data_IF_453158697009
#
_entry.id   IF_453158697009
#
_cell.length_a   1.000
_cell.length_b   1.000
_cell.length_c   1.000
_cell.angle_alpha   90.00
_cell.angle_beta   90.00
_cell.angle_gamma   90.00
#
_symmetry.space_group_name_H-M   'P 1'
#
loop_
_entity.id
_entity.type
_entity.pdbx_description
1 polymer ?
#
# COMPACT_ATOMS: atom_id res chain seq x y z
N UNK A 1 -45.67 42.24 -5.71
CA UNK A 1 -45.15 42.22 -4.19
C UNK A 1 -43.81 42.53 -4.58
N UNK A 2 -42.72 43.10 -5.58
CA UNK A 2 -41.55 43.62 -5.37
C UNK A 2 -40.90 43.24 -4.33
N UNK A 3 -40.12 42.35 -4.42
CA UNK A 3 -39.33 42.04 -3.11
C UNK A 3 -37.96 42.84 -3.12
N UNK A 4 -37.74 43.54 -2.00
CA UNK A 4 -36.77 44.97 -2.18
C UNK A 4 -35.05 43.61 -1.66
N UNK A 5 -34.57 43.52 -2.57
CA UNK A 5 -33.45 42.36 -2.46
C UNK A 5 -32.30 44.00 -2.01
N UNK A 6 -32.21 44.92 -1.92
CA UNK A 6 -31.64 45.75 -1.41
C UNK A 6 -30.94 45.89 0.14
N UNK A 7 -32.23 45.23 0.52
CA UNK A 7 -32.25 45.53 2.23
C UNK A 7 -31.38 44.10 2.57
N UNK A 8 -31.84 43.15 1.93
CA UNK A 8 -30.79 42.02 2.63
C UNK A 8 -29.66 41.47 1.51
N UNK A 9 -29.02 42.79 0.76
CA UNK A 9 -27.51 43.04 0.29
C UNK A 9 -26.95 43.98 1.62
N UNK A 10 -27.64 44.18 1.77
CA UNK A 10 -27.16 45.14 3.64
C UNK A 10 -26.60 44.22 4.56
N UNK A 11 -27.63 43.40 4.82
CA UNK A 11 -27.24 42.42 6.21
C UNK A 11 -25.79 41.44 5.61
N UNK A 12 -25.60 41.61 4.93
CA UNK A 12 -24.91 40.62 4.34
C UNK A 12 -23.03 40.95 4.00
N UNK A 13 -23.10 42.71 3.99
CA UNK A 13 -21.66 43.24 4.02
C UNK A 13 -20.96 43.15 5.15
N UNK A 14 -19.88 42.51 5.52
CA UNK A 14 -18.43 42.46 6.51
C UNK A 14 -18.52 44.08 6.72
N UNK A 15 -18.40 43.85 8.16
CA UNK A 15 -17.94 44.99 9.30
C UNK A 15 -16.64 45.12 8.91
N UNK A 16 -16.11 44.46 7.71
CA UNK A 16 -14.63 45.32 8.03
C UNK A 16 -13.40 44.02 7.12
N UNK A 17 -12.49 44.67 7.17
CA UNK A 17 -11.49 43.37 6.79
C UNK A 17 -10.19 43.36 7.67
N UNK A 18 -9.24 42.48 7.53
CA UNK A 18 -7.91 42.08 7.87
C UNK A 18 -7.80 41.02 8.21
N UNK A 19 -6.03 41.13 8.71
CA UNK A 19 -5.51 39.65 8.39
C UNK A 19 -5.76 38.86 9.33
N UNK A 20 -6.01 37.21 8.83
CA UNK A 20 -6.34 36.19 9.66
C UNK A 20 -5.10 36.06 9.96
N UNK A 21 -5.60 35.61 11.96
CA UNK A 21 -4.97 35.29 12.83
C UNK A 21 -4.00 33.84 12.55
N UNK A 22 -4.58 32.82 11.51
CA UNK A 22 -3.58 31.53 11.43
C UNK A 22 -2.98 31.72 10.16
N UNK A 23 -2.76 32.21 9.19
CA UNK A 23 -1.81 32.52 8.00
C UNK A 23 -1.57 34.19 7.38
N UNK A 24 -2.06 34.92 8.04
CA UNK A 24 -1.89 36.52 7.80
C UNK A 24 -2.79 36.67 6.44
N UNK A 25 -3.47 36.22 5.45
CA UNK A 25 -4.21 36.04 4.36
C UNK A 25 -5.44 36.80 4.25
N UNK A 26 -5.75 38.27 4.38
CA UNK A 26 -6.74 39.49 4.29
C UNK A 26 -8.09 38.78 3.99
N UNK A 27 -8.52 38.83 5.10
CA UNK A 27 -10.02 38.34 5.38
C UNK A 27 -11.48 39.18 5.79
N UNK A 28 -12.82 39.34 5.23
CA UNK A 28 -13.66 39.49 5.46
C UNK A 28 -14.06 39.00 6.73
N UNK A 29 -14.51 39.62 7.75
CA UNK A 29 -15.16 39.70 8.47
C UNK A 29 -16.33 40.19 8.72
N UNK A 30 -17.58 39.95 9.79
CA UNK A 30 -18.75 40.14 10.26
C UNK A 30 -18.46 40.50 11.95
N UNK A 31 -19.06 41.36 13.18
CA UNK A 31 -19.24 41.34 14.02
C UNK A 31 -19.86 40.87 15.02
N UNK A 32 -19.79 39.32 15.73
CA UNK A 32 -20.94 39.08 16.57
C UNK A 32 -20.62 38.99 18.00
N UNK A 33 -21.16 39.19 18.76
CA UNK A 33 -20.99 39.58 20.43
C UNK A 33 -19.77 40.55 20.61
N UNK A 34 -18.77 40.96 19.81
CA UNK A 34 -17.73 41.82 20.02
C UNK A 34 -16.84 40.79 19.29
N UNK A 35 -17.07 40.08 19.21
CA UNK A 35 -15.92 38.75 18.37
C UNK A 35 -15.78 39.05 16.87
N UNK A 36 -14.68 38.74 16.27
CA UNK A 36 -14.33 38.89 14.48
C UNK A 36 -14.75 37.46 14.21
N UNK A 37 -16.01 37.28 13.16
CA UNK A 37 -16.21 36.06 12.52
C UNK A 37 -16.09 36.46 11.22
N UNK A 38 -15.27 34.87 10.42
CA UNK A 38 -14.56 35.36 9.26
C UNK A 38 -14.18 34.22 8.74
N UNK A 39 -14.46 33.24 7.42
CA UNK A 39 -13.84 32.21 7.14
C UNK A 39 -12.64 32.93 6.20
N UNK A 40 -11.60 32.15 6.76
CA UNK A 40 -10.21 32.40 6.01
C UNK A 40 -10.18 31.26 4.56
N UNK A 41 -10.28 31.67 3.28
CA UNK A 41 -10.80 30.25 2.68
C UNK A 41 -9.18 29.91 2.48
N UNK A 42 -7.65 30.10 2.34
CA UNK A 42 -6.94 29.22 2.25
C UNK A 42 -6.58 28.61 3.76
N UNK A 43 -6.91 28.74 4.73
CA UNK A 43 -6.92 27.77 6.12
C UNK A 43 -7.83 27.08 6.09
N UNK A 44 -9.33 27.52 5.23
CA UNK A 44 -10.06 26.28 5.63
C UNK A 44 -9.66 25.44 4.03
N UNK A 45 -9.67 25.88 3.36
CA UNK A 45 -8.91 25.00 2.06
C UNK A 45 -7.69 23.82 2.54
N UNK A 46 -7.02 24.56 3.18
CA UNK A 46 -5.52 23.85 3.55
C UNK A 46 -6.38 22.61 4.86
N UNK A 47 -7.31 23.23 5.45
CA UNK A 47 -7.95 22.21 6.79
C UNK A 47 -8.77 21.10 5.94
N UNK A 48 -9.81 21.18 4.88
CA UNK A 48 -9.91 20.39 3.87
C UNK A 48 -9.20 19.50 3.50
N UNK A 49 -7.87 19.68 2.84
CA UNK A 49 -7.26 19.10 2.62
C UNK A 49 -6.05 17.94 3.64
N UNK A 50 -6.08 18.63 4.64
CA UNK A 50 -6.11 18.07 5.72
C UNK A 50 -6.98 16.77 6.27
N UNK A 51 -8.28 17.50 6.22
CA UNK A 51 -9.09 16.22 6.14
C UNK A 51 -9.09 15.30 5.48
N UNK A 52 -9.44 15.35 4.14
CA UNK A 52 -8.98 14.73 3.07
C UNK A 52 -7.98 13.66 3.21
N UNK A 53 -6.39 13.60 3.00
CA UNK A 53 -5.57 12.98 3.74
C UNK A 53 -5.71 12.14 5.00
N UNK A 54 -6.00 12.87 6.19
CA UNK A 54 -6.52 11.65 7.22
C UNK A 54 -7.51 10.61 7.04
N UNK A 55 -8.94 10.83 6.17
CA UNK A 55 -9.63 9.96 5.84
C UNK A 55 -9.36 9.16 5.13
N UNK A 56 -8.66 9.75 4.09
CA UNK A 56 -7.81 8.21 3.25
C UNK A 56 -7.05 7.43 3.86
N UNK A 57 -6.11 7.94 4.86
CA UNK A 57 -5.22 7.09 5.85
C UNK A 57 -6.30 6.32 6.88
N UNK A 58 -7.37 6.46 7.32
CA UNK A 58 -8.19 5.73 8.59
C UNK A 58 -8.92 4.59 7.02
N UNK A 59 -9.33 4.83 5.71
CA UNK A 59 -9.88 4.01 5.02
C UNK A 59 -8.91 2.90 4.44
N UNK A 60 -7.23 3.49 4.44
CA UNK A 60 -6.58 2.49 3.97
C UNK A 60 -5.91 1.37 5.00
N UNK A 61 -6.15 2.34 6.44
CA UNK A 61 -5.59 1.43 7.46
C UNK A 61 -6.54 0.06 7.52
N UNK A 62 -8.04 0.46 7.77
CA UNK A 62 -9.25 -0.24 7.53
C UNK A 62 -8.63 -1.25 6.52
N UNK A 63 -8.71 -1.12 5.25
CA UNK A 63 -8.41 -2.36 4.27
C UNK A 63 -7.03 -2.97 4.74
N UNK A 64 -6.35 -2.28 5.20
CA UNK A 64 -4.76 -2.95 5.92
C UNK A 64 -5.28 -4.00 6.54
N UNK A 65 -5.79 -3.85 7.47
CA UNK A 65 -6.88 -4.45 8.78
C UNK A 65 -7.26 -6.03 8.07
N UNK A 66 -8.15 -5.69 7.14
CA UNK A 66 -8.95 -6.83 6.03
C UNK A 66 -8.34 -7.43 5.72
N UNK A 67 -6.94 -7.01 5.08
CA UNK A 67 -6.66 -7.49 4.19
C UNK A 67 -5.15 -8.53 4.85
N UNK A 68 -4.78 -8.47 5.95
CA UNK A 68 -3.74 -9.19 6.70
C UNK A 68 -4.57 -9.73 8.32
N UNK A 69 -3.56 -11.19 8.02
CA UNK A 69 -4.44 -12.13 9.07
C UNK A 69 -3.76 -11.74 10.36
N UNK A 70 -4.53 -12.10 11.06
CA UNK A 70 -4.77 -12.06 12.33
C UNK A 70 -3.11 -12.65 13.66
N UNK A 71 -2.86 -12.96 13.26
CA UNK A 71 -1.38 -13.24 13.37
C UNK A 71 -0.48 -12.03 13.19
N UNK A 72 -0.79 -10.96 12.03
CA UNK A 72 0.19 -9.72 12.12
C UNK A 72 -0.35 -8.98 11.98
N UNK A 73 -1.88 -8.80 12.41
CA UNK A 73 -2.24 -6.96 12.82
C UNK A 73 -1.53 -7.06 14.37
N UNK A 74 -0.62 -7.57 15.12
CA UNK A 74 -0.16 -7.45 16.04
C UNK A 74 1.24 -6.50 16.13
N UNK A 75 1.60 -5.61 17.21
CA UNK A 75 3.05 -5.12 17.08
C UNK A 75 4.29 -5.67 16.94
N UNK A 76 4.85 -6.00 15.87
CA UNK A 76 6.10 -6.58 15.75
C UNK A 76 7.26 -6.43 16.80
N UNK A 77 7.29 -7.86 17.65
CA UNK A 77 8.43 -7.64 18.42
C UNK A 77 10.12 -7.96 18.05
N UNK A 78 10.68 -6.81 17.39
CA UNK A 78 11.69 -6.79 16.87
C UNK A 78 12.66 -7.97 17.19
N UNK A 79 12.52 -8.63 18.47
CA UNK A 79 13.48 -9.97 18.65
C UNK A 79 13.36 -11.53 18.05
N UNK A 80 11.65 -11.31 17.63
CA UNK A 80 11.27 -12.59 16.56
C UNK A 80 11.32 -12.16 15.36
N UNK A 81 11.98 -11.37 14.90
CA UNK A 81 12.76 -11.25 13.68
C UNK A 81 14.18 -11.73 13.74
N UNK A 82 14.82 -12.42 12.35
CA UNK A 82 15.76 -12.39 12.31
C UNK A 82 16.70 -11.18 11.89
N UNK A 83 17.68 -10.84 12.67
CA UNK A 83 18.44 -9.84 12.82
C UNK A 83 18.82 -9.03 11.49
N UNK A 84 19.23 -10.00 10.50
CA UNK A 84 19.39 -9.94 8.92
C UNK A 84 18.35 -8.92 7.91
N UNK A 85 17.19 -9.33 8.54
CA UNK A 85 15.96 -8.47 7.92
C UNK A 85 15.65 -7.41 8.90
N UNK A 86 15.80 -7.36 9.91
CA UNK A 86 15.51 -6.37 10.92
C UNK A 86 15.55 -4.58 10.17
N UNK A 87 16.79 -4.21 9.86
CA UNK A 87 16.67 -2.81 9.50
C UNK A 87 15.87 -2.66 8.41
N UNK A 88 15.06 -3.65 7.47
CA UNK A 88 14.08 -3.33 7.17
C UNK A 88 12.94 -2.78 7.67
N UNK A 89 12.41 -2.96 9.45
CA UNK A 89 11.70 -2.57 9.70
C UNK A 89 11.76 -0.65 9.83
N UNK A 90 12.85 -0.13 9.52
CA UNK A 90 13.48 1.34 9.59
C UNK A 90 12.74 2.08 8.55
N UNK A 91 12.51 1.34 6.89
CA UNK A 91 11.87 1.31 6.01
C UNK A 91 10.47 2.58 6.18
N UNK A 92 10.28 3.38 5.59
CA UNK A 92 9.28 4.12 5.29
C UNK A 92 7.96 3.53 4.93
N UNK A 93 8.43 2.29 3.86
CA UNK A 93 7.28 2.04 3.26
C UNK A 93 7.02 2.68 1.96
N UNK A 94 7.56 3.45 1.28
CA UNK A 94 7.68 4.22 0.19
C UNK A 94 8.12 4.00 -0.92
N UNK A 95 8.61 2.14 -0.26
CA UNK A 95 9.66 1.50 -1.66
C UNK A 95 9.55 0.67 -1.38
N UNK A 96 9.21 -0.35 -2.96
CA UNK A 96 9.14 -2.04 -2.47
C UNK A 96 10.48 -2.94 -2.44
N UNK A 97 10.31 -3.42 -1.96
CA UNK A 97 11.30 -4.30 -0.88
C UNK A 97 10.63 -5.77 -0.80
N UNK A 98 11.70 -6.58 -1.22
CA UNK A 98 12.25 -7.83 -1.51
C UNK A 98 12.50 -8.96 0.26
N UNK A 99 11.76 -10.04 0.13
CA UNK A 99 12.62 -10.66 1.07
C UNK A 99 12.79 -12.30 0.33
N UNK A 100 14.12 -12.41 0.72
CA UNK A 100 14.47 -13.83 0.31
C UNK A 100 14.94 -14.64 1.57
N UNK A 101 15.33 -16.43 1.63
CA UNK A 101 16.08 -16.73 2.46
C UNK A 101 15.09 -17.88 2.91
N UNK A 102 15.80 -18.43 4.42
CA UNK A 102 14.86 -19.49 5.13
C UNK A 102 13.99 -19.15 5.58
N UNK A 103 12.94 -19.97 5.85
CA UNK A 103 11.83 -20.08 6.26
C UNK A 103 11.58 -19.54 8.04
N UNK A 104 10.85 -19.23 8.84
CA UNK A 104 10.92 -18.97 10.17
C UNK A 104 11.59 -17.52 10.67
N UNK A 105 12.21 -16.79 9.79
CA UNK A 105 12.98 -15.44 10.17
C UNK A 105 11.83 -14.44 10.10
N UNK A 106 10.50 -14.05 9.92
CA UNK A 106 9.83 -13.23 10.21
C UNK A 106 9.96 -12.79 8.89
N UNK A 107 10.50 -12.61 7.87
CA UNK A 107 9.73 -12.20 6.31
C UNK A 107 8.86 -11.70 6.03
N UNK A 108 7.91 -12.60 6.22
CA UNK A 108 5.88 -12.28 5.96
C UNK A 108 5.84 -11.40 6.93
N UNK A 109 5.92 -11.42 8.22
CA UNK A 109 5.91 -9.93 9.07
C UNK A 109 6.17 -9.24 8.72
N UNK A 110 7.19 -8.77 8.39
CA UNK A 110 8.23 -7.69 8.34
C UNK A 110 7.32 -6.63 6.84
N UNK A 111 7.73 -7.83 6.19
CA UNK A 111 6.26 -7.32 5.00
C UNK A 111 5.27 -6.69 5.19
N UNK A 112 4.09 -7.21 6.49
CA UNK A 112 3.24 -6.69 6.63
C UNK A 112 3.02 -5.31 7.45
N UNK A 113 4.46 -5.31 8.11
CA UNK A 113 4.53 -4.36 8.63
C UNK A 113 4.94 -2.99 7.81
N UNK A 114 5.48 -3.17 6.38
CA UNK A 114 6.00 -2.45 5.56
C UNK A 114 4.37 -2.03 4.58
N UNK A 115 3.71 -3.07 4.35
CA UNK A 115 2.49 -2.76 4.02
C UNK A 115 1.66 -1.77 4.91
N UNK A 116 1.66 -2.03 6.62
CA UNK A 116 1.29 -1.05 6.82
C UNK A 116 1.15 0.54 6.65
N UNK A 117 2.43 0.61 6.80
CA UNK A 117 3.12 2.26 6.25
C UNK A 117 2.88 2.59 5.40
N UNK A 118 2.97 1.69 4.05
CA UNK A 118 2.20 2.12 2.91
C UNK A 118 0.74 2.86 3.38
N UNK A 119 -0.24 1.86 3.87
CA UNK A 119 -1.02 2.04 4.42
C UNK A 119 -1.21 3.42 5.34
N UNK A 120 -0.75 3.90 6.16
CA UNK A 120 -0.71 5.04 6.74
C UNK A 120 -0.22 6.03 5.77
N UNK A 121 0.40 5.93 4.60
CA UNK A 121 0.57 7.16 3.98
C UNK A 121 -1.27 7.15 2.76
N UNK A 122 -1.62 6.66 3.08
CA UNK A 122 -3.06 6.32 2.59
C UNK A 122 -2.73 6.27 1.24
N UNK A 123 -1.89 4.63 1.28
CA UNK A 123 -1.80 4.23 -0.37
C UNK A 123 -2.92 2.72 -0.17
N UNK A 124 -4.16 2.49 -0.67
CA UNK A 124 -4.67 1.03 -1.16
C UNK A 124 -4.04 -0.18 -0.80
N UNK A 125 -3.72 -0.63 0.40
CA UNK A 125 -3.09 -2.24 -0.03
C UNK A 125 -3.80 -3.32 -0.13
N UNK A 126 -3.21 -4.24 -0.91
CA UNK A 126 -3.78 -5.84 -0.56
C UNK A 126 -2.61 -6.66 -0.87
N UNK A 127 -2.96 -7.85 -0.08
CA UNK A 127 -1.92 -8.61 -0.18
C UNK A 127 -2.58 -9.90 -0.76
N UNK A 128 -1.90 -11.12 -1.12
CA UNK A 128 -2.14 -12.05 -1.65
C UNK A 128 -0.94 -13.16 -1.55
N UNK A 129 -0.87 -14.24 -1.52
CA UNK A 129 0.06 -15.59 -1.48
C UNK A 129 0.19 -15.62 -3.10
N UNK A 130 1.33 -16.26 -3.63
CA UNK A 130 1.78 -16.61 -5.34
C UNK A 130 0.93 -17.83 -5.36
N UNK A 131 0.68 -18.51 -4.27
CA UNK A 131 -0.21 -19.74 -4.98
C UNK A 131 -1.46 -19.03 -4.88
N UNK A 132 -2.14 -18.52 -4.12
CA UNK A 132 -3.77 -17.96 -4.27
C UNK A 132 -3.37 -17.34 -5.81
N UNK A 133 -2.96 -16.24 -5.91
CA UNK A 133 -2.95 -15.45 -7.53
C UNK A 133 -2.71 -16.85 -8.46
N UNK A 134 -1.84 -17.21 -9.05
CA UNK A 134 -1.98 -18.34 -9.59
C UNK A 134 -3.27 -19.60 -9.40
N UNK A 135 -4.04 -19.72 -8.30
CA UNK A 135 -5.30 -20.40 -8.95
C UNK A 135 -5.89 -19.79 -9.08
N UNK A 136 -5.78 -18.35 -8.91
CA UNK A 136 -7.23 -17.39 -9.54
C UNK A 136 -6.73 -17.30 -10.47
N UNK A 137 -5.81 -17.12 -11.17
CA UNK A 137 -6.06 -17.07 -12.67
C UNK A 137 -5.91 -18.27 -13.17
N UNK A 138 -6.04 -19.69 -12.81
CA UNK A 138 -6.59 -21.07 -13.77
C UNK A 138 -7.61 -20.68 -13.50
N UNK A 139 -8.53 -20.27 -12.02
CA UNK A 139 -10.17 -20.54 -11.92
C UNK A 139 -10.84 -19.37 -12.60
N UNK A 140 -10.08 -18.13 -13.57
CA UNK A 140 -11.15 -16.73 -14.09
C UNK A 140 -12.13 -17.89 -15.19
N UNK A 141 -12.22 -18.59 -15.76
CA UNK A 141 -13.35 -19.03 -16.50
C UNK A 141 -14.10 -20.03 -15.55
N UNK A 142 -13.55 -20.65 -14.42
CA UNK A 142 -14.64 -21.71 -13.71
C UNK A 142 -16.15 -21.69 -13.83
N UNK A 143 -16.78 -22.74 -14.04
CA UNK A 143 -17.81 -22.75 -14.74
C UNK A 143 -18.94 -22.46 -13.80
N UNK A 144 -18.28 -22.19 -12.31
CA UNK A 144 -19.18 -22.14 -11.27
C UNK A 144 -18.96 -20.32 -11.00
N UNK A 145 -20.01 -19.67 -11.20
CA UNK A 145 -20.19 -18.61 -10.68
C UNK A 145 -18.95 -17.77 -9.42
N UNK A 146 -19.18 -18.81 -8.38
CA UNK A 146 -18.88 -18.18 -7.06
C UNK A 146 -17.18 -17.47 -6.97
N UNK A 147 -17.35 -19.22 -7.62
CA UNK A 147 -15.40 -19.74 -7.56
C UNK A 147 -14.71 -18.67 -8.80
N UNK A 148 -15.53 -18.04 -9.91
CA UNK A 148 -15.02 -17.23 -11.24
C UNK A 148 -15.19 -15.65 -10.16
N UNK A 149 -16.18 -15.71 -9.51
CA UNK A 149 -16.27 -14.01 -9.20
C UNK A 149 -15.12 -14.12 -8.17
N UNK A 150 -14.83 -14.69 -7.58
CA UNK A 150 -13.82 -14.61 -5.96
C UNK A 150 -12.19 -14.46 -7.06
N UNK A 151 -11.80 -15.51 -7.98
CA UNK A 151 -11.02 -15.38 -8.34
C UNK A 151 -10.76 -14.14 -9.43
N UNK A 152 -11.99 -13.54 -9.81
CA UNK A 152 -11.70 -12.20 -10.47
C UNK A 152 -10.89 -11.06 -9.59
N UNK A 153 -12.14 -11.13 -8.60
CA UNK A 153 -11.57 -10.08 -7.30
C UNK A 153 -10.23 -10.38 -7.14
N UNK A 154 -9.99 -10.74 -6.89
CA UNK A 154 -8.14 -11.50 -6.66
C UNK A 154 -6.70 -11.11 -6.94
N UNK A 155 -7.82 -11.29 -8.56
CA UNK A 155 -6.90 -10.86 -9.84
C UNK A 155 -7.02 -9.39 -9.90
N UNK A 156 -8.17 -9.16 -9.66
CA UNK A 156 -8.62 -7.24 -10.09
C UNK A 156 -7.70 -6.36 -9.12
N UNK A 157 -7.99 -6.98 -7.63
CA UNK A 157 -7.36 -6.17 -6.36
C UNK A 157 -5.92 -6.10 -6.44
N UNK A 158 -4.70 -7.38 -7.21
CA UNK A 158 -4.03 -7.24 -6.96
C UNK A 158 -3.27 -6.13 -7.85
N UNK A 159 -3.99 -6.40 -9.16
CA UNK A 159 -3.63 -5.66 -9.96
C UNK A 159 -4.17 -3.74 -9.96
N UNK A 160 -4.58 -3.54 -8.72
CA UNK A 160 -5.47 -2.37 -9.28
C UNK A 160 -5.26 -1.43 -7.74
N UNK A 161 -4.37 -2.16 -6.79
CA UNK A 161 -4.27 -1.75 -5.28
C UNK A 161 -2.85 -0.63 -5.56
N UNK A 162 -2.49 0.67 -4.87
CA UNK A 162 -1.50 0.84 -5.22
C UNK A 162 -0.17 0.54 -4.07
N UNK A 163 -0.35 -0.33 -3.01
CA UNK A 163 0.74 -1.33 -2.27
C UNK A 163 0.28 -2.51 -2.32
N UNK A 164 1.02 -3.59 -2.64
CA UNK A 164 0.74 -5.31 -3.02
C UNK A 164 1.88 -5.25 -2.33
N UNK A 165 1.65 -6.78 -1.90
CA UNK A 165 2.22 -7.33 -0.65
C UNK A 165 2.03 -8.92 -1.75
N UNK A 166 3.19 -9.65 -2.51
CA UNK A 166 2.82 -10.65 -3.00
C UNK A 166 3.71 -11.75 -2.23
N UNK A 167 2.89 -12.97 -1.18
CA UNK A 167 3.81 -13.72 -0.25
C UNK A 167 3.72 -15.02 -0.57
N UNK A 168 5.18 -15.50 -0.53
CA UNK A 168 5.37 -16.64 -0.68
C UNK A 168 5.84 -17.09 -2.21
N UNK A 169 6.48 -16.08 -3.21
CA UNK A 169 6.91 -16.60 -4.47
C UNK A 169 7.57 -17.57 -4.48
N UNK A 170 7.05 -18.80 -5.30
CA UNK A 170 7.63 -20.21 -5.64
C UNK A 170 7.30 -21.50 -4.55
N UNK A 171 5.96 -21.14 -3.63
CA UNK A 171 5.42 -21.82 -3.04
C UNK A 171 4.34 -21.91 -4.05
N UNK A 172 3.22 -23.15 -3.93
CA UNK A 172 2.71 -24.31 -4.52
C UNK A 172 3.24 -24.96 -5.53
N UNK A 173 1.94 -25.33 -6.65
CA UNK A 173 2.25 -25.74 -7.98
C UNK A 173 2.94 -24.57 -8.68
N UNK A 174 3.94 -25.33 -9.66
CA UNK A 174 3.81 -24.02 -11.02
C UNK A 174 3.11 -25.00 -12.28
N UNK A 175 2.36 -23.89 -12.79
CA UNK A 175 1.66 -23.90 -14.05
C UNK A 175 1.71 -22.96 -14.77
N UNK A 176 2.16 -22.87 -16.08
CA UNK A 176 2.12 -22.48 -17.34
C UNK A 176 1.20 -21.37 -17.10
N UNK A 177 -0.31 -21.04 -16.69
CA UNK A 177 -1.07 -20.25 -16.99
C UNK A 177 -0.94 -19.36 -15.82
N UNK A 178 -1.00 -19.84 -14.22
CA UNK A 178 -0.32 -19.24 -13.30
C UNK A 178 0.72 -18.68 -13.17
N UNK A 179 1.62 -19.20 -14.08
CA UNK A 179 3.55 -18.44 -13.87
C UNK A 179 3.20 -17.50 -15.00
N UNK A 180 2.43 -17.39 -15.88
CA UNK A 180 2.39 -16.07 -17.19
C UNK A 180 1.26 -14.95 -16.60
N UNK A 181 0.65 -15.46 -15.52
CA UNK A 181 -0.37 -14.64 -15.27
C UNK A 181 0.34 -13.55 -14.05
N UNK A 182 0.97 -14.07 -12.90
CA UNK A 182 2.59 -14.11 -12.10
C UNK A 182 3.18 -12.84 -13.12
N UNK A 183 3.55 -13.53 -13.83
CA UNK A 183 4.47 -12.90 -14.69
C UNK A 183 4.19 -11.37 -14.93
N UNK A 184 2.94 -11.21 -15.61
CA UNK A 184 2.34 -10.32 -16.75
C UNK A 184 1.98 -9.44 -14.73
N UNK A 185 1.33 -9.70 -13.73
CA UNK A 185 1.36 -8.54 -12.88
C UNK A 185 2.20 -7.86 -12.51
N UNK A 186 3.43 -9.01 -12.32
CA UNK A 186 4.73 -8.21 -12.32
C UNK A 186 5.40 -7.63 -13.09
N UNK A 187 4.78 -7.21 -14.00
CA UNK A 187 5.76 -6.83 -15.46
C UNK A 187 4.47 -5.50 -15.41
N UNK A 188 3.20 -5.93 -15.16
CA UNK A 188 2.19 -4.32 -15.29
C UNK A 188 2.27 -3.36 -14.44
N UNK A 189 2.43 -4.18 -12.81
CA UNK A 189 3.49 -3.34 -11.75
C UNK A 189 4.87 -2.37 -11.98
N UNK A 190 5.60 -3.13 -12.58
CA UNK A 190 6.78 -1.95 -12.81
C UNK A 190 6.52 -1.35 -13.85
N UNK A 191 5.90 -1.32 -15.14
CA UNK A 191 5.52 -0.65 -15.99
C UNK A 191 4.65 0.83 -15.63
N UNK A 192 4.13 0.67 -14.50
CA UNK A 192 3.14 1.73 -14.15
C UNK A 192 3.96 1.86 -12.48
N UNK A 193 5.03 1.56 -11.97
CA UNK A 193 5.51 2.03 -10.38
C UNK A 193 4.86 2.02 -9.29
N UNK A 194 4.15 1.01 -9.66
CA UNK A 194 3.83 0.62 -8.13
C UNK A 194 4.21 -0.37 -7.18
N UNK A 195 3.81 0.59 -5.97
CA UNK A 195 4.71 -0.17 -4.78
C UNK A 195 4.38 -1.40 -4.47
N UNK A 196 5.66 -2.25 -4.23
CA UNK A 196 5.44 -3.97 -4.18
C UNK A 196 6.53 -4.41 -3.28
N UNK A 197 6.08 -5.12 -2.66
CA UNK A 197 6.65 -5.98 -1.61
C UNK A 197 6.29 -7.39 -2.18
N UNK A 198 7.03 -8.42 -1.66
CA UNK A 198 7.59 -9.61 -1.65
C UNK A 198 8.41 -10.20 -1.12
N UNK A 199 7.96 -11.71 -0.74
CA UNK A 199 8.78 -12.87 -0.13
C UNK A 199 8.47 -14.09 -0.86
N UNK A 200 10.40 -14.39 -0.38
CA UNK A 200 10.26 -16.15 -0.58
C UNK A 200 11.18 -16.96 -0.17
N UNK A 201 11.01 -17.99 0.31
CA UNK A 201 11.80 -19.08 0.66
C UNK A 201 12.84 -19.34 0.30
N UNK A 202 13.13 -18.87 -0.74
CA UNK A 202 14.38 -19.23 -1.82
C UNK A 202 15.33 -18.36 -2.54
N UNK A 203 16.76 -18.77 -2.31
CA UNK A 203 17.35 -18.18 -3.48
C UNK A 203 17.03 -18.05 -4.80
N UNK A 204 17.46 -16.84 -5.62
CA UNK A 204 17.48 -16.86 -6.64
C UNK A 204 17.52 -17.88 -7.55
N UNK A 205 18.27 -18.75 -7.53
CA UNK A 205 18.82 -19.92 -8.20
C UNK A 205 17.83 -21.16 -7.85
N UNK A 206 17.56 -21.12 -6.87
CA UNK A 206 15.82 -21.77 -6.25
C UNK A 206 14.65 -21.31 -7.05
N UNK A 207 14.61 -20.48 -7.20
CA UNK A 207 13.50 -19.52 -7.96
C UNK A 207 13.53 -20.04 -9.20
N UNK A 208 14.39 -19.80 -10.01
CA UNK A 208 14.67 -20.25 -11.54
C UNK A 208 14.50 -21.61 -11.78
N UNK A 209 15.19 -22.45 -10.88
CA UNK A 209 14.63 -23.80 -10.82
C UNK A 209 13.15 -24.15 -11.08
N UNK A 210 12.87 -23.85 -9.62
CA UNK A 210 10.98 -23.92 -9.29
C UNK A 210 9.88 -23.12 -10.31
N UNK A 211 10.15 -22.15 -10.63
CA UNK A 211 9.41 -21.60 -11.79
C UNK A 211 9.84 -22.54 -13.27
N UNK A 212 10.91 -22.89 -13.48
CA UNK A 212 11.49 -23.17 -15.00
C UNK A 212 12.41 -22.26 -15.32
N UNK A 213 12.92 -23.56 -16.50
CA UNK A 213 13.54 -22.52 -17.32
C UNK A 213 13.06 -20.85 -18.04
N UNK A 214 11.88 -21.25 -18.68
CA UNK A 214 11.48 -20.37 -19.81
C UNK A 214 11.22 -19.14 -18.64
N UNK A 215 9.77 -19.29 -17.39
CA UNK A 215 9.59 -18.27 -16.53
C UNK A 215 10.45 -17.62 -15.31
N UNK A 216 11.49 -18.80 -14.98
CA UNK A 216 11.59 -18.38 -13.98
C UNK A 216 13.07 -17.40 -13.93
N UNK A 217 13.33 -17.36 -14.72
CA UNK A 217 14.73 -15.91 -14.80
C UNK A 217 13.86 -14.68 -15.30
N UNK A 218 12.87 -14.54 -15.99
CA UNK A 218 11.98 -13.41 -16.31
C UNK A 218 11.13 -12.84 -15.12
N UNK A 219 10.60 -13.68 -14.09
CA UNK A 219 9.86 -13.41 -12.83
C UNK A 219 11.02 -12.94 -12.17
N UNK A 220 11.76 -13.63 -12.04
CA UNK A 220 13.16 -13.04 -11.19
C UNK A 220 13.45 -11.83 -11.36
N UNK A 221 13.82 -11.26 -12.43
CA UNK A 221 14.18 -10.15 -13.15
C UNK A 221 13.09 -9.09 -12.98
N UNK A 222 11.55 -9.46 -12.91
CA UNK A 222 10.93 -8.15 -12.65
C UNK A 222 10.82 -8.49 -11.09
N UNK A 223 10.91 -8.84 -10.16
CA UNK A 223 11.10 -9.27 -8.63
C UNK A 223 12.11 -8.60 -8.39
N UNK A 224 13.06 -8.29 -8.93
CA UNK A 224 14.57 -7.69 -8.64
C UNK A 224 14.15 -5.87 -9.09
N UNK A 225 13.58 -5.90 -10.44
CA UNK A 225 12.92 -4.65 -10.99
C UNK A 225 12.29 -3.48 -10.38
N UNK A 226 11.65 -4.49 -9.43
CA UNK A 226 10.17 -3.69 -8.47
C UNK A 226 10.92 -3.20 -7.17
N UNK A 227 11.88 -3.73 -7.14
CA UNK A 227 12.73 -2.97 -5.72
C UNK A 227 14.31 -2.73 -5.71
N UNK A 228 14.02 -2.24 -6.94
CA UNK A 228 15.49 -1.90 -7.13
C UNK A 228 14.53 0.13 -7.24
N UNK A 229 15.76 0.87 -6.71
CA UNK A 229 15.19 1.98 -6.30
C UNK A 229 15.72 3.28 -7.59
N UNK A 230 15.45 4.36 -7.83
CA UNK A 230 16.18 5.51 -9.10
C UNK A 230 17.40 5.19 -8.73
N UNK A 231 17.56 5.34 -7.63
CA UNK A 231 19.28 5.76 -7.71
C UNK A 231 20.07 4.02 -8.15
N UNK A 232 19.36 3.46 -8.41
CA UNK A 232 19.52 1.77 -8.74
C UNK A 232 20.28 0.92 -7.52
N UNK A 233 19.71 1.20 -6.12
CA UNK A 233 19.99 0.38 -4.79
C UNK A 233 19.08 -0.24 -4.69
N UNK A 234 19.65 -1.98 -4.84
CA UNK A 234 18.22 -3.14 -4.81
C UNK A 234 17.64 -3.28 -3.06
N UNK A 235 16.69 -3.02 -2.80
CA UNK A 235 16.24 -3.63 -1.18
C UNK A 235 15.73 -4.63 -1.16
N UNK A 236 17.06 -5.78 -1.34
CA UNK A 236 16.69 -7.10 -0.83
C UNK A 236 17.17 -7.58 0.24
N UNK A 237 16.18 -8.10 1.15
CA UNK A 237 16.85 -8.36 2.45
C UNK A 237 16.89 -9.80 2.09
N UNK A 238 17.76 -10.54 2.65
CA UNK A 238 18.39 -11.90 3.02
C UNK A 238 18.02 -12.59 4.21
N UNK A 239 17.40 -13.50 4.28
CA UNK A 239 16.84 -14.14 6.01
C UNK A 239 17.94 -15.08 5.76
N UNK A 240 18.93 -15.55 6.80
CA UNK A 240 19.82 -16.11 7.44
C UNK A 240 19.69 -16.24 8.49
N UNK A 241 18.87 -17.40 8.86
CA UNK A 241 18.82 -17.98 10.22
C UNK A 241 17.36 -17.54 11.47
N UNK A 242 17.46 -17.88 11.76
CA UNK A 242 16.37 -18.08 12.90
C UNK A 242 15.97 -16.84 13.70
N UNK A 243 14.86 -16.29 14.55
CA UNK A 243 14.98 -15.48 15.81
C UNK A 243 16.06 -15.92 16.68
N UNK A 244 16.87 -15.02 17.32
CA UNK A 244 16.69 -14.97 19.00
C UNK A 244 16.41 -15.94 19.52
N UNK A 245 15.22 -15.94 19.99
CA UNK A 245 14.56 -16.49 21.10
C UNK A 245 14.37 -18.30 20.49
N UNK A 246 14.56 -18.23 19.53
CA UNK A 246 14.69 -20.10 18.59
C UNK A 246 15.68 -20.28 18.68
N UNK A 247 17.30 -19.80 19.22
CA UNK A 247 18.69 -20.19 19.53
C UNK A 247 18.45 -21.18 21.09
#
# INVERSE_FOLDING_TARGET
>A
MDFDFSRFAKLFQPDGSGPCPGCGAEIQFFLSGGRRMGECTPCKTAEDARLKIERRREVCLGVWHDVTPVNFLQTIDPMRIAPSIRPALDLDGASGVGFSGSSGGGKTRVAYALLRKAAEQGMRPYSVSASEYRLAAANRHHSDNAIRNESTAILRNARNCQALLIDDIGKGASTSVGDEALYDLLNERRDNERLTFWTTNGSGEWLKKRLGPDMGPAILRRMVDLVTTADGRRQIFVCDGKPEEDK
#
